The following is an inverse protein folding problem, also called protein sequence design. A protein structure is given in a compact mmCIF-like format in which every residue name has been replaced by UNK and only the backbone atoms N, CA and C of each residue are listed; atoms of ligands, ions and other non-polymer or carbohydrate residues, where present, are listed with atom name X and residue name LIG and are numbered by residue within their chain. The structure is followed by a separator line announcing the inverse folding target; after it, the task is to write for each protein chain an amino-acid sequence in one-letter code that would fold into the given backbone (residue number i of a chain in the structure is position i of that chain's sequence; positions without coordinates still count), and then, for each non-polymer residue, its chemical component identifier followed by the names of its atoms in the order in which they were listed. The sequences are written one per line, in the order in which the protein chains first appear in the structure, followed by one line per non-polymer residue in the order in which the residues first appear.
data_IF_887510712022
#
_entry.id   IF_887510712022
#
_cell.length_a   1.000
_cell.length_b   1.000
_cell.length_c   1.000
_cell.angle_alpha   90.00
_cell.angle_beta   90.00
_cell.angle_gamma   90.00
#
_symmetry.space_group_name_H-M   'P 1'
#
loop_
_entity.id
_entity.type
_entity.pdbx_description
1 polymer ?
#
# COMPACT_ATOMS: atom_id res chain seq x y z
N UNK A 1 1.53 -1.11 -3.74
CA UNK A 1 0.45 -0.74 -3.61
C UNK A 1 -0.46 -1.76 -3.04
N UNK A 2 -1.28 -1.24 -2.36
CA UNK A 2 -2.55 -3.05 -2.00
C UNK A 2 -3.54 -2.34 -2.41
N UNK A 3 -4.79 -3.30 -3.17
CA UNK A 3 -6.03 -2.52 -3.44
C UNK A 3 -7.14 -3.72 -3.08
N UNK A 4 -8.24 -3.14 -3.35
CA UNK A 4 -9.11 -3.99 -3.45
C UNK A 4 -9.29 -4.55 -4.71
N UNK A 5 -10.18 -5.26 -4.83
CA UNK A 5 -10.34 -5.69 -6.61
C UNK A 5 -11.47 -5.33 -7.62
N UNK A 6 -12.11 -6.13 -8.15
CA UNK A 6 -13.40 -5.19 -9.20
C UNK A 6 -14.45 -5.94 -8.55
N UNK A 7 -15.57 -5.06 -8.49
CA UNK A 7 -16.93 -5.16 -8.03
C UNK A 7 -17.61 -5.53 -9.60
N UNK A 8 -18.79 -6.25 -9.76
CA UNK A 8 -19.41 -7.14 -10.36
C UNK A 8 -20.16 -5.89 -10.72
N UNK A 9 -21.01 -5.08 -10.16
CA UNK A 9 -21.59 -3.75 -10.64
C UNK A 9 -21.52 -2.29 -9.43
N UNK A 10 -21.41 -1.30 -9.48
CA UNK A 10 -21.64 0.07 -9.04
C UNK A 10 -20.21 -0.15 -7.86
N UNK A 11 -20.14 1.28 -7.46
CA UNK A 11 -19.26 0.93 -6.44
C UNK A 11 -20.49 0.98 -5.31
N UNK A 12 -20.09 0.31 -4.30
CA UNK A 12 -21.06 0.11 -3.05
C UNK A 12 -21.06 1.12 -1.71
N UNK A 13 -22.17 1.71 -1.03
CA UNK A 13 -22.14 2.31 -0.18
C UNK A 13 -21.64 1.21 1.33
N UNK A 14 -21.18 1.47 2.13
CA UNK A 14 -20.95 0.58 3.13
C UNK A 14 -21.36 1.62 4.87
N UNK A 15 -23.04 1.37 5.41
CA UNK A 15 -22.49 1.79 6.35
C UNK A 15 -22.05 1.26 7.77
N UNK A 16 -22.23 1.94 8.73
CA UNK A 16 -21.17 1.20 10.13
C UNK A 16 -22.04 0.35 10.81
N UNK A 17 -21.16 -0.65 11.17
CA UNK A 17 -21.83 -1.73 11.33
C UNK A 17 -21.86 -3.06 10.42
N UNK A 18 -21.99 -2.73 9.31
CA UNK A 18 -21.85 -3.59 8.20
C UNK A 18 -20.69 -4.27 8.36
N UNK A 19 -21.40 -6.11 7.99
CA UNK A 19 -19.90 -6.94 7.69
C UNK A 19 -19.01 -6.69 6.12
N UNK A 20 -17.94 -6.81 6.08
CA UNK A 20 -17.07 -6.27 4.86
C UNK A 20 -16.49 -6.99 4.62
N UNK A 21 -16.18 -8.39 4.21
CA UNK A 21 -15.20 -9.07 3.93
C UNK A 21 -13.68 -9.06 2.55
N UNK A 22 -12.87 -8.98 2.71
CA UNK A 22 -11.84 -8.97 2.06
C UNK A 22 -10.88 -9.86 1.50
N UNK A 23 -10.91 -10.52 0.61
CA UNK A 23 -10.59 -12.34 0.39
C UNK A 23 -9.66 -11.95 -0.81
N UNK A 24 -8.50 -12.90 -0.59
CA UNK A 24 -7.48 -13.75 -1.54
C UNK A 24 -8.40 -13.76 -2.60
N UNK A 25 -9.57 -14.50 -2.66
CA UNK A 25 -10.23 -15.87 -3.98
C UNK A 25 -10.21 -14.45 -5.01
N UNK A 26 -10.15 -15.10 -6.09
CA UNK A 26 -10.60 -14.12 -7.44
C UNK A 26 -11.93 -14.58 -8.08
N UNK A 27 -12.42 -13.67 -7.30
CA UNK A 27 -14.06 -13.89 -6.93
C UNK A 27 -14.49 -11.75 -7.73
N UNK A 28 -15.58 -12.02 -7.93
CA UNK A 28 -16.24 -10.19 -7.97
C UNK A 28 -16.85 -9.82 -6.70
N UNK A 29 -16.24 -8.43 -6.77
CA UNK A 29 -16.86 -7.69 -5.38
C UNK A 29 -18.51 -7.25 -5.36
N UNK A 30 -19.06 -7.74 -4.42
CA UNK A 30 -20.29 -7.56 -4.17
C UNK A 30 -19.86 -6.20 -2.96
N UNK A 31 -21.66 -5.83 -2.15
CA UNK A 31 -21.58 -4.59 -1.05
C UNK A 31 -21.40 -5.68 0.50
N UNK A 32 -20.93 -6.96 0.36
CA UNK A 32 -20.28 -7.65 1.25
C UNK A 32 -19.11 -8.70 1.07
N UNK A 33 -18.51 -8.55 0.09
CA UNK A 33 -17.33 -9.51 -0.51
C UNK A 33 -16.50 -8.50 -1.49
N UNK A 34 -15.55 -8.63 -1.14
CA UNK A 34 -14.20 -7.64 -2.39
C UNK A 34 -12.51 -8.90 -2.28
N UNK A 35 -11.78 -9.33 -3.67
CA UNK A 35 -10.88 -9.40 -3.84
C UNK A 35 -9.89 -8.53 -3.26
N UNK A 36 -8.90 -8.89 -2.99
CA UNK A 36 -7.33 -7.78 -2.98
C UNK A 36 -6.39 -8.43 -3.77
N UNK A 37 -5.66 -7.35 -4.35
CA UNK A 37 -4.16 -7.23 -5.07
C UNK A 37 -2.90 -8.13 -4.16
N UNK A 38 -3.63 -8.14 -2.59
CA UNK A 38 -2.31 -8.56 -1.83
C UNK A 38 -2.85 -10.09 -1.42
N UNK A 39 -2.46 -11.48 -1.79
CA UNK A 39 -2.66 -12.18 -1.16
C UNK A 39 -1.93 -12.70 0.04
N UNK A 40 -1.25 -11.95 1.06
CA UNK A 40 -0.68 -11.86 2.18
C UNK A 40 -1.94 -11.40 3.03
N UNK A 41 -2.63 -10.76 2.82
CA UNK A 41 -3.53 -9.53 3.61
C UNK A 41 -3.93 -10.85 4.49
N UNK A 42 -4.40 -12.02 5.00
CA UNK A 42 -4.28 -12.50 5.94
C UNK A 42 -3.58 -13.32 6.85
N UNK A 43 -2.46 -13.02 6.26
CA UNK A 43 -1.03 -13.51 6.94
C UNK A 43 -0.73 -12.27 7.73
N UNK A 44 -0.97 -11.02 7.37
CA UNK A 44 -0.60 -9.53 8.01
C UNK A 44 -1.95 -9.15 8.79
N UNK A 45 -2.67 -9.74 8.93
CA UNK A 45 -3.81 -8.75 9.37
C UNK A 45 -4.62 -10.14 10.89
N UNK A 46 -4.95 -9.39 11.93
CA UNK A 46 -4.85 -10.02 13.08
C UNK A 46 -6.75 -9.29 13.33
N UNK A 47 -7.72 -10.07 14.35
CA UNK A 47 -8.78 -9.84 14.96
C UNK A 47 -8.44 -8.34 15.80
N UNK A 48 -9.07 -6.89 15.14
CA UNK A 48 -8.52 -6.13 15.94
C UNK A 48 -8.05 -5.21 15.42
N UNK A 49 -6.99 -5.28 14.26
CA UNK A 49 -6.55 -4.41 13.15
C UNK A 49 -7.71 -3.33 12.72
N UNK A 50 -6.91 -2.09 12.09
CA UNK A 50 -7.61 -1.43 11.43
C UNK A 50 -7.11 -1.58 9.80
N UNK A 51 -8.05 -1.62 8.79
CA UNK A 51 -7.99 -1.10 7.67
C UNK A 51 -8.31 -0.04 6.88
N UNK A 52 -7.63 1.01 6.34
CA UNK A 52 -8.38 1.78 5.91
C UNK A 52 -8.53 2.11 4.27
N UNK A 53 -9.61 2.23 3.62
CA UNK A 53 -10.11 2.46 2.26
C UNK A 53 -10.05 3.38 1.44
N UNK A 54 -9.43 3.71 0.75
CA UNK A 54 -10.04 4.95 -0.24
C UNK A 54 -9.01 5.83 0.43
N UNK A 55 -7.70 6.32 0.61
CA UNK A 55 -6.89 6.72 1.95
C UNK A 55 -7.78 7.30 3.10
N UNK A 56 -8.40 6.52 3.63
CA UNK A 56 -9.08 6.61 4.67
C UNK A 56 -10.27 6.72 5.07
N UNK A 57 -11.06 7.27 3.72
CA UNK A 57 -12.51 7.40 3.53
C UNK A 57 -13.37 6.48 4.10
N UNK A 58 -13.33 5.25 4.19
CA UNK A 58 -13.64 4.00 4.94
C UNK A 58 -12.79 3.44 5.40
N UNK A 59 -13.12 3.43 7.13
CA UNK A 59 -12.83 2.21 7.95
C UNK A 59 -13.08 1.17 8.20
N UNK A 60 -12.46 0.00 8.53
CA UNK A 60 -13.13 -1.45 8.77
C UNK A 60 -12.21 -1.87 9.91
N UNK A 61 -12.89 -2.74 10.94
CA UNK A 61 -12.21 -3.63 11.82
C UNK A 61 -12.24 -4.68 11.29
N UNK A 62 -10.62 -5.28 11.40
CA UNK A 62 -10.68 -6.68 11.13
C UNK A 62 -11.47 -7.43 12.35
N UNK A 63 -12.67 -8.46 12.57
CA UNK A 63 -13.47 -9.05 13.22
C UNK A 63 -13.02 -10.66 13.16
N UNK A 64 -12.23 -11.43 12.08
CA UNK A 64 -12.09 -12.55 12.06
C UNK A 64 -11.23 -12.90 10.72
N UNK A 65 -9.99 -13.95 10.91
CA UNK A 65 -9.29 -13.93 9.57
C UNK A 65 -9.17 -15.52 9.56
N UNK A 66 -9.59 -15.77 8.22
CA UNK A 66 -9.27 -17.08 7.64
C UNK A 66 -8.18 -17.43 6.52
N UNK A 67 -7.64 -18.40 6.49
CA UNK A 67 -6.53 -18.44 5.64
C UNK A 67 -6.85 -17.61 3.98
N UNK A 68 -7.89 -17.36 3.55
CA UNK A 68 -7.78 -16.48 2.93
C UNK A 68 -8.98 -15.20 2.56
N UNK A 69 -9.78 -15.11 4.38
CA UNK A 69 -10.92 -14.23 4.31
C UNK A 69 -10.15 -13.10 5.26
N UNK A 70 -10.37 -12.15 4.71
CA UNK A 70 -9.97 -11.30 6.31
C UNK A 70 -11.71 -10.78 6.33
N UNK A 71 -12.53 -10.79 7.31
CA UNK A 71 -13.91 -10.60 7.94
C UNK A 71 -13.68 -9.46 8.81
N UNK A 72 -14.10 -7.70 8.06
CA UNK A 72 -14.63 -6.94 8.79
C UNK A 72 -15.78 -6.55 9.32
N UNK A 73 -15.48 -5.20 10.25
CA UNK A 73 -16.90 -4.49 10.87
C UNK A 73 -16.36 -2.90 10.08
N UNK A 74 -17.18 -1.98 10.11
CA UNK A 74 -17.26 -0.95 9.47
C UNK A 74 -17.13 -0.02 10.22
N UNK A 75 -16.52 0.69 10.42
CA UNK A 75 -16.28 1.58 11.61
C UNK A 75 -16.66 3.54 10.92
N UNK A 76 -16.48 3.53 9.80
CA UNK A 76 -16.32 4.86 8.85
C UNK A 76 -17.32 4.09 8.08
N UNK A 77 -18.30 5.32 7.42
CA UNK A 77 -18.89 4.48 6.20
C UNK A 77 -18.67 5.13 5.05
N UNK A 78 -18.73 4.60 4.06
CA UNK A 78 -18.99 5.54 2.66
C UNK A 78 -18.69 4.24 1.15
N UNK A 79 -18.51 5.17 0.46
CA UNK A 79 -18.18 4.14 -0.84
C UNK A 79 -17.18 3.42 -0.83
N UNK A 80 -16.81 2.35 -1.61
CA UNK A 80 -16.04 1.82 -1.98
C UNK A 80 -16.25 1.44 -3.96
N UNK A 81 -14.97 0.94 -3.69
CA UNK A 81 -15.17 0.79 -5.49
C UNK A 81 -14.08 0.41 -6.36
N UNK A 82 -13.79 0.19 -7.62
CA UNK A 82 -12.87 -0.78 -8.54
C UNK A 82 -11.27 -0.58 -7.96
N UNK A 83 -10.39 -1.17 -7.00
CA UNK A 83 -8.50 -0.90 -7.19
C UNK A 83 -8.90 0.42 -6.19
N UNK A 84 -9.92 0.45 -5.17
CA UNK A 84 -9.31 1.18 -4.28
C UNK A 84 -8.41 0.90 -3.32
N UNK A 85 -7.29 1.59 -2.87
CA UNK A 85 -5.92 1.50 -2.01
C UNK A 85 -6.75 0.99 -0.83
N UNK A 86 -5.96 -0.06 -0.13
CA UNK A 86 -6.31 -0.28 1.34
C UNK A 86 -4.52 -0.23 2.03
N UNK A 87 -4.97 0.58 3.12
CA UNK A 87 -3.98 0.93 3.86
C UNK A 87 -3.96 0.16 5.05
N UNK A 88 -2.74 -0.18 5.77
CA UNK A 88 -3.17 -1.12 7.47
C UNK A 88 -1.97 -0.79 8.10
N UNK A 89 -2.18 0.98 8.98
CA UNK A 89 -1.67 1.43 9.52
C UNK A 89 -1.52 0.93 11.39
N UNK A 90 -0.09 0.72 11.40
CA UNK A 90 0.16 -0.13 12.41
C UNK A 90 0.81 -1.80 11.95
N UNK A 91 0.22 -1.88 10.99
CA UNK A 91 0.67 -3.99 10.28
C UNK A 91 1.66 -3.69 10.39
N UNK A 92 2.67 -4.53 10.26
CA UNK A 92 3.81 -4.88 9.55
C UNK A 92 3.86 -5.50 8.23
N UNK A 93 3.37 -4.87 6.89
CA UNK A 93 3.39 -4.89 5.67
C UNK A 93 4.24 -6.03 5.20
N UNK A 94 4.09 -7.43 4.33
CA UNK A 94 5.29 -8.07 4.28
C UNK A 94 5.15 -8.42 2.83
N UNK A 95 5.30 -7.02 2.22
CA UNK A 95 5.89 -6.82 0.75
C UNK A 95 7.16 -5.90 0.62
N UNK A 96 7.29 -6.55 -0.61
CA UNK A 96 8.58 -5.87 -1.31
C UNK A 96 9.04 -4.71 -1.51
N UNK A 97 10.23 -3.76 -1.07
CA UNK A 97 10.25 -2.31 -1.93
C UNK A 97 10.06 -2.27 -3.29
N UNK A 98 10.37 -3.58 -4.01
CA UNK A 98 10.25 -3.70 -5.45
C UNK A 98 9.12 -4.24 -5.77
N UNK A 99 7.79 -4.31 -6.52
CA UNK A 99 7.25 -5.64 -6.93
C UNK A 99 7.65 -5.65 -8.28
N UNK A 100 7.53 -7.45 -8.75
CA UNK A 100 8.07 -7.44 -10.61
C UNK A 100 7.34 -6.29 -11.30
N UNK A 101 6.11 -6.13 -11.03
CA UNK A 101 5.70 -4.78 -11.68
C UNK A 101 6.56 -3.39 -12.11
N UNK A 102 6.92 -3.14 -10.51
CA UNK A 102 7.83 -2.22 -10.37
C UNK A 102 9.35 -1.93 -10.70
N UNK A 103 9.78 -3.36 -11.09
CA UNK A 103 10.63 -3.09 -11.86
C UNK A 103 10.15 -3.04 -13.03
N UNK A 104 9.41 -4.03 -14.04
CA UNK A 104 9.60 -3.64 -14.93
C UNK A 104 9.47 -2.54 -15.61
N UNK A 105 8.52 -1.66 -14.69
CA UNK A 105 8.22 0.13 -15.02
C UNK A 105 9.61 0.95 -14.91
N UNK A 106 10.47 0.47 -14.22
CA UNK A 106 11.46 0.72 -13.44
C UNK A 106 12.71 0.46 -14.82
N UNK A 107 12.90 -0.58 -15.30
CA UNK A 107 13.56 -0.84 -16.21
C UNK A 107 12.94 -0.13 -17.70
N UNK A 108 12.01 0.23 -17.99
CA UNK A 108 11.31 0.69 -19.38
C UNK A 108 11.34 2.42 -18.66
N UNK A 109 11.18 2.71 -17.85
CA UNK A 109 11.81 4.32 -17.43
C UNK A 109 13.27 4.99 -17.86
N UNK A 110 14.19 3.78 -17.41
CA UNK A 110 15.39 4.03 -17.47
C UNK A 110 15.76 3.94 -19.28
N UNK A 111 14.78 3.14 -19.93
CA UNK A 111 15.43 3.30 -21.18
C UNK A 111 14.45 4.32 -21.83
N UNK A 112 13.30 4.87 -21.61
CA UNK A 112 12.66 6.19 -21.91
C UNK A 112 13.64 7.29 -21.67
N UNK A 113 14.51 7.39 -20.77
CA UNK A 113 15.07 8.61 -20.41
C UNK A 113 14.57 9.31 -19.36
N UNK A 114 13.97 9.10 -18.47
CA UNK A 114 13.73 9.34 -17.05
C UNK A 114 14.78 10.05 -16.14
N UNK A 115 14.59 11.68 -15.71
CA UNK A 115 15.75 12.12 -14.96
C UNK A 115 15.44 11.67 -13.57
N UNK A 116 14.71 11.06 -12.94
CA UNK A 116 14.81 10.67 -11.81
C UNK A 116 13.58 9.80 -11.64
N UNK A 117 14.15 8.59 -10.49
CA UNK A 117 12.99 7.81 -9.93
C UNK A 117 12.97 7.87 -8.65
N UNK A 118 11.05 7.59 -8.64
CA UNK A 118 11.15 8.02 -7.11
C UNK A 118 10.41 6.57 -6.72
N UNK A 119 10.84 5.88 -5.73
CA UNK A 119 10.31 5.13 -4.69
C UNK A 119 9.20 5.42 -4.12
N UNK A 120 8.62 4.18 -3.96
CA UNK A 120 7.09 4.38 -3.34
C UNK A 120 7.34 3.66 -1.52
N UNK A 121 6.62 3.82 -0.73
CA UNK A 121 6.82 3.03 0.53
C UNK A 121 7.89 2.88 1.13
N UNK A 122 8.86 3.57 1.20
CA UNK A 122 10.63 3.47 1.50
C UNK A 122 9.97 3.31 3.09
N UNK A 123 10.72 2.39 3.49
CA UNK A 123 10.66 2.25 5.28
C UNK A 123 11.97 2.17 5.83
N UNK A 124 13.05 1.85 5.14
CA UNK A 124 14.88 2.11 5.57
C UNK A 124 15.56 2.21 4.40
N UNK A 125 16.74 2.55 4.75
CA UNK A 125 17.82 2.79 3.85
C UNK A 125 18.27 1.65 2.92
N UNK A 126 18.09 0.10 2.95
CA UNK A 126 18.11 -0.46 2.56
C UNK A 126 17.28 -1.30 1.22
N UNK A 127 16.06 -0.33 1.00
CA UNK A 127 15.24 -0.46 0.38
C UNK A 127 16.21 -0.31 -1.45
N UNK A 128 16.97 1.07 -1.12
CA UNK A 128 17.49 1.58 -2.42
C UNK A 128 18.33 0.34 -3.24
N UNK A 129 18.56 -0.65 -2.34
CA UNK A 129 19.28 -1.34 -2.87
C UNK A 129 18.63 -2.51 -4.32
N UNK A 130 17.12 -2.58 -4.00
CA UNK A 130 16.81 -3.24 -4.78
C UNK A 130 16.37 -2.30 -6.33
N UNK A 131 16.50 -1.08 -5.93
CA UNK A 131 16.75 -0.05 -7.08
C UNK A 131 18.15 -0.05 -7.84
N UNK A 132 19.10 -0.06 -7.06
CA UNK A 132 20.42 -0.29 -7.65
C UNK A 132 20.51 -1.60 -8.19
N UNK A 133 20.08 -2.58 -7.79
CA UNK A 133 20.45 -4.22 -8.44
C UNK A 133 19.87 -4.07 -10.08
N UNK A 134 18.37 -3.55 -10.73
CA UNK A 134 17.75 -2.93 -11.39
C UNK A 134 18.30 -2.11 -12.52
N UNK A 135 19.09 -1.13 -11.50
CA UNK A 135 19.71 -0.49 -12.19
C UNK A 135 21.28 -0.64 -13.15
N UNK A 136 21.60 -1.76 -12.15
CA UNK A 136 22.89 -2.27 -12.50
C UNK A 136 23.12 -3.27 -14.16
N UNK A 137 21.84 -4.00 -13.74
CA UNK A 137 21.10 -5.06 -15.07
C UNK A 137 21.08 -4.11 -16.17
N UNK A 138 20.37 -2.81 -16.21
CA UNK A 138 20.27 -2.47 -17.41
C UNK A 138 21.50 -1.63 -17.89
N UNK A 139 22.54 -0.90 -16.81
CA UNK A 139 23.90 -0.25 -16.86
C UNK A 139 23.01 1.82 -16.69
N UNK A 140 21.86 2.12 -16.32
CA UNK A 140 21.74 3.25 -16.33
C UNK A 140 21.50 3.51 -15.22
N UNK A 141 21.98 4.63 -14.43
CA UNK A 141 21.80 5.29 -13.44
C UNK A 141 21.32 6.29 -13.10
N UNK A 142 20.12 6.43 -12.09
CA UNK A 142 19.42 7.83 -11.88
C UNK A 142 19.72 8.03 -10.77
N UNK A 143 19.51 9.62 -10.30
CA UNK A 143 19.32 9.79 -9.04
C UNK A 143 17.59 9.00 -8.37
N UNK A 144 17.75 8.81 -7.07
CA UNK A 144 16.38 8.13 -6.51
C UNK A 144 16.13 8.71 -5.54
N UNK A 145 15.01 8.99 -5.64
CA UNK A 145 14.11 9.99 -5.08
C UNK A 145 13.40 9.29 -3.37
N UNK A 146 13.37 8.80 -2.22
CA UNK A 146 13.03 8.25 -1.56
C UNK A 146 11.63 8.85 -1.05
N UNK A 147 10.16 8.25 -1.21
CA UNK A 147 8.78 9.22 -0.67
C UNK A 147 8.60 8.42 0.42
N UNK A 148 8.67 9.00 1.50
CA UNK A 148 8.54 9.51 2.66
C UNK A 148 7.37 9.53 3.06
N UNK A 149 6.35 8.13 3.30
CA UNK A 149 4.83 8.08 3.41
C UNK A 149 4.68 6.88 4.59
N UNK A 150 5.50 6.47 4.80
CA UNK A 150 5.33 5.13 5.94
C UNK A 150 6.21 5.50 6.99
N UNK A 151 5.38 5.33 8.35
CA UNK A 151 5.74 5.69 9.89
C UNK A 151 7.18 5.22 10.03
N UNK A 152 7.38 4.07 9.39
CA UNK A 152 9.04 3.96 9.46
C UNK A 152 9.90 4.61 9.18
N UNK A 153 9.41 5.20 7.71
CA UNK A 153 10.43 6.26 6.82
C UNK A 153 10.60 6.96 7.85
N UNK A 154 9.55 7.69 8.32
CA UNK A 154 9.97 9.24 9.56
C UNK A 154 10.95 8.37 10.94
N UNK A 155 10.86 7.12 11.32
CA UNK A 155 11.56 6.67 12.10
C UNK A 155 13.11 6.47 11.67
N UNK A 156 12.92 6.02 10.44
CA UNK A 156 14.62 6.28 10.04
C UNK A 156 15.33 7.12 9.31
N UNK A 157 14.35 8.01 8.82
CA UNK A 157 14.62 9.57 8.29
C UNK A 157 16.25 9.82 7.86
N UNK A 158 17.23 9.61 8.74
CA UNK A 158 18.75 10.10 9.19
C UNK A 158 19.03 8.93 7.80
N UNK A 159 19.10 8.03 8.11
CA UNK A 159 19.66 6.66 7.41
C UNK A 159 19.09 6.66 6.07
N UNK A 160 17.64 6.96 5.79
CA UNK A 160 17.09 6.99 4.05
C UNK A 160 18.00 8.50 3.41
N UNK A 161 17.72 9.45 4.33
CA UNK A 161 18.37 10.61 3.80
C UNK A 161 19.83 10.79 3.37
N UNK A 162 21.07 9.86 4.47
CA UNK A 162 22.10 9.18 3.90
C UNK A 162 22.41 8.41 2.61
N UNK A 163 21.48 7.70 2.05
CA UNK A 163 21.42 6.27 1.59
C UNK A 163 20.95 6.48 -0.34
N UNK A 164 19.79 7.75 -0.25
CA UNK A 164 18.89 7.95 -1.34
C UNK A 164 19.49 9.46 -2.02
N UNK A 165 19.90 9.66 -2.92
CA UNK A 165 20.21 11.09 -3.92
C UNK A 165 18.66 12.35 -3.11
N UNK A 166 17.48 12.12 -2.39
CA UNK A 166 16.89 12.90 -2.18
C UNK A 166 15.35 12.43 -1.57
N UNK A 167 14.61 13.16 -0.80
CA UNK A 167 13.37 12.64 -0.33
C UNK A 167 12.24 13.45 -1.06
N UNK A 168 11.01 13.17 -0.72
CA UNK A 168 9.69 13.46 -1.29
C UNK A 168 8.70 13.39 -0.06
N UNK A 169 8.30 14.28 0.72
CA UNK A 169 7.15 14.26 1.87
C UNK A 169 5.97 13.63 0.88
N UNK A 170 5.69 12.70 0.82
CA UNK A 170 4.30 12.50 0.00
C UNK A 170 3.31 12.25 2.06
N UNK A 171 3.00 13.45 1.92
CA UNK A 171 1.96 14.20 2.81
C UNK A 171 0.31 12.74 2.64
N UNK A 172 -0.06 13.33 1.33
CA UNK A 172 -1.64 12.34 1.58
C UNK A 172 -1.53 10.85 1.95
N UNK A 173 -0.13 10.12 1.39
CA UNK A 173 -0.28 8.52 1.75
C UNK A 173 0.17 9.00 3.30
N UNK A 174 0.94 9.24 4.21
CA UNK A 174 1.70 9.43 4.74
C UNK A 174 0.60 9.82 6.05
N UNK A 175 -0.14 10.74 5.43
CA UNK A 175 -1.35 11.38 6.75
C UNK A 175 -2.61 10.10 7.04
N UNK A 176 -2.63 8.90 5.94
CA UNK A 176 -3.55 8.08 6.00
C UNK A 176 -2.40 6.66 7.30
N UNK A 177 -1.30 6.56 7.22
CA UNK A 177 -0.64 6.11 8.10
C UNK A 177 -0.34 6.17 9.06
N UNK A 178 -0.49 7.92 9.68
CA UNK A 178 0.11 8.48 10.77
C UNK A 178 -1.13 9.78 11.54
N UNK A 179 -1.12 9.77 12.49
CA UNK A 179 -2.15 10.80 12.98
C UNK A 179 -2.03 12.22 12.47
N UNK A 180 -3.23 12.73 11.32
CA UNK A 180 -3.00 14.27 10.65
C UNK A 180 -2.41 14.90 10.80
N UNK A 181 -2.36 15.24 12.53
CA UNK A 181 -2.02 16.15 13.16
C UNK A 181 -0.25 16.11 13.37
N UNK A 182 0.10 14.67 13.20
CA UNK A 182 1.62 14.81 13.31
C UNK A 182 2.23 14.75 12.08
N UNK A 183 1.94 15.07 10.61
CA UNK A 183 2.37 15.21 9.55
C UNK A 183 2.84 16.50 9.14
#
# INVERSE_FOLDING_TARGET
KIRLGRFEDGPHYLNVGDTFTITTRDVPGTKELVSTTFAGLPGDCRPGDRLLIDDGNVAVRVIEVTDTDVKTRVEVPGNVSNNKGINLPGVAVSVPALTEKDEEDLRWALNIGADFIALSFVRDAKDINDVHAVMEEVGIYRPVIAKIEKPQAVEHLLEIVEAFDGIMVARGDLGVEVPLETV
#
